data_IF_134376322696
#
_entry.id   IF_134376322696
#
_cell.length_a   1.000
_cell.length_b   1.000
_cell.length_c   1.000
_cell.angle_alpha   90.00
_cell.angle_beta   90.00
_cell.angle_gamma   90.00
#
_symmetry.space_group_name_H-M   'P 1'
#
loop_
_entity.id
_entity.type
_entity.pdbx_description
1 polymer ?
#
# COMPACT_ATOMS: atom_id res chain seq x y z
N UNK A 1 -4.64 -16.46 13.00
CA UNK A 1 -5.61 -16.47 11.81
C UNK A 1 -5.80 -16.76 10.66
N UNK A 2 -5.98 -18.41 10.80
CA UNK A 2 -5.94 -19.44 9.66
C UNK A 2 -5.78 -19.56 8.76
N UNK A 3 -7.00 -18.72 8.09
CA UNK A 3 -7.51 -18.14 6.84
C UNK A 3 -5.60 -17.41 6.49
N UNK A 4 -5.47 -16.74 7.13
CA UNK A 4 -4.19 -15.83 6.44
C UNK A 4 -2.42 -16.52 5.76
N UNK A 5 -2.95 -17.72 6.43
CA UNK A 5 -1.36 -18.47 6.57
C UNK A 5 -1.86 -19.33 5.30
N UNK A 6 -3.31 -19.29 4.85
CA UNK A 6 -3.40 -19.90 3.67
C UNK A 6 -3.81 -19.25 2.51
N UNK A 7 -3.33 -18.31 2.12
CA UNK A 7 -3.21 -17.61 0.79
C UNK A 7 -2.61 -17.21 0.29
N UNK A 8 -3.04 -17.62 -0.89
CA UNK A 8 -2.59 -18.61 -2.24
C UNK A 8 -1.03 -16.50 -2.62
N UNK A 9 -0.24 -17.87 -3.29
CA UNK A 9 0.49 -15.85 -4.33
C UNK A 9 -0.95 -15.39 -5.34
N UNK A 10 -0.87 -16.17 -5.56
CA UNK A 10 -2.30 -15.62 -6.95
C UNK A 10 -3.29 -15.16 -6.58
N UNK A 11 -3.67 -15.25 -5.17
CA UNK A 11 -4.65 -14.42 -4.50
C UNK A 11 -4.19 -13.01 -4.46
N UNK A 12 -2.91 -12.71 -4.30
CA UNK A 12 -2.51 -11.61 -3.57
C UNK A 12 -2.44 -10.70 -4.81
N UNK A 13 -1.80 -11.27 -5.89
CA UNK A 13 -1.70 -10.91 -7.07
C UNK A 13 -3.24 -10.09 -7.94
N UNK A 14 -4.15 -11.18 -7.44
CA UNK A 14 -5.24 -10.70 -8.10
C UNK A 14 -5.73 -9.19 -7.57
N UNK A 15 -5.87 -9.34 -6.71
CA UNK A 15 -5.75 -7.95 -5.26
C UNK A 15 -5.29 -6.80 -5.69
N UNK A 16 -3.62 -7.22 -6.09
CA UNK A 16 -3.09 -5.68 -6.46
C UNK A 16 -2.94 -5.30 -7.55
N UNK A 17 -3.53 -6.51 -8.71
CA UNK A 17 -3.89 -6.15 -10.19
C UNK A 17 -5.42 -5.60 -10.07
N UNK A 18 -6.09 -5.43 -9.27
CA UNK A 18 -7.31 -4.92 -8.99
C UNK A 18 -7.35 -3.77 -8.81
N UNK A 19 -6.71 -3.12 -7.63
CA UNK A 19 -6.41 -2.16 -7.27
C UNK A 19 -5.63 -1.07 -8.41
N UNK A 20 -4.12 -1.84 -8.58
CA UNK A 20 -3.75 -0.78 -9.83
C UNK A 20 -4.39 -0.34 -11.02
N UNK A 21 -5.17 -1.20 -11.47
CA UNK A 21 -6.89 -1.18 -12.44
C UNK A 21 -7.26 0.21 -11.91
N UNK A 22 -8.44 -0.23 -11.13
CA UNK A 22 -9.21 1.44 -10.32
C UNK A 22 -8.46 2.26 -10.18
N UNK A 23 -6.94 2.79 -9.96
CA UNK A 23 -6.42 3.73 -9.86
C UNK A 23 -6.40 4.24 -10.82
N UNK A 24 -5.76 3.59 -11.73
CA UNK A 24 -5.69 3.60 -13.32
C UNK A 24 -6.43 4.45 -14.30
N UNK A 25 -7.94 3.82 -14.38
CA UNK A 25 -9.22 4.13 -14.68
C UNK A 25 -9.58 5.40 -14.29
N UNK A 26 -9.40 6.05 -13.38
CA UNK A 26 -10.39 6.78 -12.43
C UNK A 26 -9.69 8.41 -12.63
N UNK A 27 -9.78 9.14 -13.66
CA UNK A 27 -9.11 9.71 -13.97
C UNK A 27 -9.03 11.24 -13.13
N UNK A 28 -10.42 11.11 -11.77
CA UNK A 28 -11.21 11.96 -11.18
C UNK A 28 -10.33 12.02 -9.49
N UNK A 29 -9.40 10.72 -9.26
CA UNK A 29 -8.59 10.74 -8.02
C UNK A 29 -7.71 11.59 -7.76
N UNK A 30 -7.44 12.67 -6.77
CA UNK A 30 -6.19 13.30 -6.41
C UNK A 30 -5.10 12.34 -4.96
N UNK A 31 -4.54 11.26 -6.16
CA UNK A 31 -4.07 9.93 -5.44
C UNK A 31 -2.68 10.38 -4.65
N UNK A 32 -2.05 9.54 -3.58
CA UNK A 32 -1.17 9.93 -3.42
C UNK A 32 -0.30 8.20 -3.43
N UNK A 33 0.53 7.62 -4.06
CA UNK A 33 1.00 6.18 -4.19
C UNK A 33 2.52 6.84 -3.55
N UNK A 34 2.05 5.73 -2.01
CA UNK A 34 3.49 5.60 -1.22
C UNK A 34 4.08 4.11 -1.64
N UNK A 35 5.22 4.16 -1.67
CA UNK A 35 6.31 2.27 -1.53
C UNK A 35 6.31 2.26 0.12
N UNK A 36 5.92 0.92 0.49
CA UNK A 36 6.43 0.75 1.36
C UNK A 36 7.32 -0.47 1.84
N UNK A 37 7.76 -1.18 0.68
CA UNK A 37 8.35 -2.26 0.32
C UNK A 37 9.63 -2.48 1.68
N UNK A 38 10.08 -1.33 1.39
CA UNK A 38 11.69 -1.05 2.75
C UNK A 38 11.34 -0.15 3.31
N UNK A 39 9.95 -0.54 4.09
CA UNK A 39 9.73 0.63 5.42
C UNK A 39 9.34 -0.38 6.58
N UNK A 40 9.82 -0.19 7.82
CA UNK A 40 10.04 -1.01 9.18
C UNK A 40 8.98 -0.06 10.06
N UNK A 41 7.91 -0.16 10.38
CA UNK A 41 7.37 0.18 11.06
C UNK A 41 7.54 -0.05 12.76
N UNK A 42 8.00 -1.24 13.21
CA UNK A 42 8.09 -1.79 13.78
C UNK A 42 9.29 -1.39 14.62
N UNK A 43 10.26 -1.38 13.82
CA UNK A 43 11.71 -0.91 14.43
C UNK A 43 12.38 0.29 14.01
N UNK A 44 11.42 0.78 13.30
CA UNK A 44 12.07 2.50 12.33
C UNK A 44 11.05 3.71 12.82
N UNK A 45 11.03 3.81 13.70
CA UNK A 45 9.53 4.76 13.98
C UNK A 45 9.95 6.39 12.84
N UNK A 46 11.09 6.34 11.98
CA UNK A 46 11.09 7.40 11.42
C UNK A 46 10.39 7.35 10.06
N UNK A 47 10.04 5.94 9.49
CA UNK A 47 9.43 5.15 8.59
C UNK A 47 7.87 5.75 8.29
N UNK A 48 7.37 5.53 9.95
CA UNK A 48 6.16 6.22 10.08
C UNK A 48 6.03 7.82 9.91
N UNK A 49 6.96 8.03 10.04
CA UNK A 49 7.03 9.90 10.61
C UNK A 49 7.00 10.47 9.20
N UNK A 50 7.74 9.62 7.69
CA UNK A 50 7.94 9.96 6.71
C UNK A 50 6.38 9.90 6.04
N UNK A 51 6.03 8.84 6.06
CA UNK A 51 4.39 8.99 5.20
C UNK A 51 3.91 9.87 6.36
N UNK A 52 3.35 10.30 7.58
CA UNK A 52 2.77 11.65 7.67
C UNK A 52 3.21 12.25 7.25
N UNK A 53 4.91 12.71 6.59
CA UNK A 53 4.94 13.94 6.21
C UNK A 53 4.66 14.34 4.62
N UNK A 54 4.92 13.08 4.22
CA UNK A 54 4.12 12.61 2.15
C UNK A 54 2.98 13.19 2.50
N UNK A 55 1.94 12.67 3.42
CA UNK A 55 0.29 12.80 3.61
C UNK A 55 -0.08 14.71 3.97
N UNK A 56 0.78 15.09 4.90
CA UNK A 56 0.72 16.30 5.15
C UNK A 56 1.07 17.95 3.96
N UNK A 57 1.78 17.22 2.85
CA UNK A 57 2.50 17.80 2.33
C UNK A 57 1.35 18.05 0.86
N UNK A 58 0.83 17.03 0.70
CA UNK A 58 -0.85 16.50 -0.21
C UNK A 58 -1.81 17.90 0.28
#
# INVERSE_FOLDING_TARGET
>A
RDYEQNIAPEYLDKIHQGYSSFIKTEENLKTLIIDVSEKDFLNNPEDYKEIITLIKRQ
#
